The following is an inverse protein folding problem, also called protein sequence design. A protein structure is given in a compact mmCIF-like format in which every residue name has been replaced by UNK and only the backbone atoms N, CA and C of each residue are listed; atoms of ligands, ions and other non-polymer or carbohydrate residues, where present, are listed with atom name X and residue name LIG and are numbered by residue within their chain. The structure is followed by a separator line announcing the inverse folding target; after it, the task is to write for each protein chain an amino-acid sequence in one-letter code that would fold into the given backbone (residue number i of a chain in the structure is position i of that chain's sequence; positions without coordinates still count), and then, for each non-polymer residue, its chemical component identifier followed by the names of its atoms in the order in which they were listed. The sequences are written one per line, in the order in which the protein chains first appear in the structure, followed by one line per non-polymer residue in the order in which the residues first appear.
data_IF_693416434801
#
_entry.id   IF_693416434801
#
_cell.length_a   1.000
_cell.length_b   1.000
_cell.length_c   1.000
_cell.angle_alpha   90.00
_cell.angle_beta   90.00
_cell.angle_gamma   90.00
#
_symmetry.space_group_name_H-M   'P 1'
#
loop_
_entity.id
_entity.type
_entity.pdbx_description
1 polymer ?
#
# COMPACT_ATOMS: atom_id res chain seq x y z
N UNK A 1 -1.60 -8.82 31.19
CA UNK A 1 -3.44 -7.84 31.66
C UNK A 1 -4.15 -8.97 31.60
N UNK A 2 -5.36 -9.18 31.70
CA UNK A 2 -6.12 -10.11 31.46
C UNK A 2 -7.00 -10.07 30.05
N UNK A 3 -7.11 -10.47 28.88
CA UNK A 3 -7.59 -10.71 27.70
C UNK A 3 -8.67 -9.90 27.78
N UNK A 4 -9.88 -11.01 29.03
CA UNK A 4 -10.92 -11.02 29.08
C UNK A 4 -11.50 -9.34 29.66
N UNK A 5 -10.67 -8.94 30.16
CA UNK A 5 -11.10 -7.77 31.23
C UNK A 5 -10.32 -6.02 30.86
N UNK A 6 -9.96 -6.36 29.52
CA UNK A 6 -9.19 -5.15 28.47
C UNK A 6 -10.29 -4.33 28.07
N UNK A 7 -10.39 -2.93 27.77
CA UNK A 7 -11.18 -2.10 27.08
C UNK A 7 -11.58 -2.94 25.99
N UNK A 8 -11.20 -2.95 25.67
CA UNK A 8 -11.20 -3.51 24.09
C UNK A 8 -11.48 -5.21 23.85
N UNK A 9 -11.19 -6.31 24.95
CA UNK A 9 -11.79 -7.09 25.12
C UNK A 9 -13.65 -7.24 25.32
N UNK A 10 -13.94 -6.13 26.10
CA UNK A 10 -15.28 -5.99 26.68
C UNK A 10 -15.95 -5.30 25.50
N UNK A 11 -15.35 -4.92 24.17
CA UNK A 11 -16.37 -3.96 23.14
C UNK A 11 -16.15 -5.17 21.96
N UNK A 12 -14.90 -5.98 21.89
CA UNK A 12 -15.28 -7.18 21.08
C UNK A 12 -16.19 -8.06 21.37
N UNK A 13 -16.30 -8.46 23.09
CA UNK A 13 -17.60 -9.22 23.19
C UNK A 13 -18.88 -8.87 22.67
N UNK A 14 -19.10 -7.13 23.09
CA UNK A 14 -20.35 -7.01 22.48
C UNK A 14 -20.31 -7.31 20.87
N UNK A 15 -19.52 -6.94 20.62
CA UNK A 15 -19.42 -6.79 18.86
C UNK A 15 -19.20 -8.29 18.02
N UNK A 16 -19.12 -9.36 18.50
CA UNK A 16 -18.36 -10.94 18.56
C UNK A 16 -19.31 -11.22 17.47
N UNK A 17 -20.29 -11.70 17.35
CA UNK A 17 -20.76 -11.95 15.72
C UNK A 17 -20.69 -10.87 14.85
N UNK A 18 -21.08 -9.67 14.86
CA UNK A 18 -20.94 -8.93 13.88
C UNK A 18 -19.17 -8.82 13.15
N UNK A 19 -18.61 -8.89 14.18
CA UNK A 19 -16.74 -9.26 13.94
C UNK A 19 -16.56 -10.96 13.42
N UNK A 20 -16.97 -11.67 13.70
CA UNK A 20 -16.89 -13.04 13.45
C UNK A 20 -17.25 -13.04 11.89
N UNK A 21 -18.82 -12.82 11.75
CA UNK A 21 -19.46 -12.68 10.49
C UNK A 21 -18.37 -11.50 9.22
N UNK A 22 -18.23 -10.95 9.55
CA UNK A 22 -17.17 -9.88 8.97
C UNK A 22 -15.73 -10.65 8.46
N UNK A 23 -15.23 -11.15 9.54
CA UNK A 23 -13.72 -11.92 9.38
C UNK A 23 -14.16 -12.84 8.53
N UNK A 24 -15.34 -13.82 8.41
CA UNK A 24 -15.77 -14.59 7.37
C UNK A 24 -15.92 -14.29 6.07
N UNK A 25 -16.71 -13.21 5.76
CA UNK A 25 -16.92 -12.87 4.96
C UNK A 25 -16.04 -11.76 3.86
N UNK A 26 -15.27 -11.37 4.06
CA UNK A 26 -13.83 -10.84 3.86
C UNK A 26 -12.66 -11.12 3.89
N UNK A 27 -12.16 -12.33 4.99
CA UNK A 27 -11.07 -12.96 4.72
C UNK A 27 -10.37 -12.49 6.15
N UNK A 28 -10.63 -11.80 7.17
CA UNK A 28 -9.55 -10.85 7.56
C UNK A 28 -9.86 -11.62 9.04
N UNK A 29 -8.77 -11.92 9.60
CA UNK A 29 -8.49 -12.30 10.72
C UNK A 29 -8.20 -11.72 12.18
N UNK A 30 -9.04 -12.10 13.33
CA UNK A 30 -9.08 -11.02 14.60
C UNK A 30 -8.55 -11.80 15.54
N UNK A 31 -8.01 -11.49 16.42
CA UNK A 31 -7.86 -12.18 17.52
C UNK A 31 -7.00 -11.17 18.71
N UNK A 32 -7.75 -11.25 20.05
CA UNK A 32 -7.05 -10.68 21.17
C UNK A 32 -5.83 -10.66 21.89
N UNK A 33 -4.62 -10.19 21.85
CA UNK A 33 -3.83 -10.33 22.30
C UNK A 33 -3.24 -8.84 23.63
N UNK A 34 -2.54 -9.11 24.62
CA UNK A 34 -1.92 -8.18 25.48
C UNK A 34 -2.94 -7.16 25.54
N UNK A 35 -4.49 -7.14 25.86
CA UNK A 35 -5.13 -5.73 25.69
C UNK A 35 -5.30 -5.51 24.65
N UNK A 36 -4.76 -5.87 23.28
CA UNK A 36 -5.07 -4.73 22.24
C UNK A 36 -5.79 -6.00 20.66
N UNK A 37 -6.45 -5.63 20.29
CA UNK A 37 -7.06 -6.43 19.01
C UNK A 37 -6.14 -6.43 17.73
N UNK A 38 -5.31 -7.12 17.36
CA UNK A 38 -5.00 -7.64 16.28
C UNK A 38 -5.41 -7.77 15.26
N UNK A 39 -5.66 -7.59 14.06
CA UNK A 39 -6.26 -8.17 12.94
C UNK A 39 -5.03 -7.86 11.54
N UNK A 40 -5.83 -8.77 10.81
CA UNK A 40 -4.22 -9.56 9.81
C UNK A 40 -5.33 -9.58 8.77
N UNK A 41 -5.02 -8.56 7.51
CA UNK A 41 -6.17 -8.83 6.20
C UNK A 41 -4.71 -9.66 5.45
N UNK A 42 -4.77 -10.29 4.08
CA UNK A 42 -3.90 -10.80 3.02
C UNK A 42 -2.81 -9.52 2.73
N UNK A 43 -2.85 -8.24 3.23
CA UNK A 43 -2.59 -6.89 2.66
C UNK A 43 -1.56 -6.34 3.70
N UNK A 44 -2.32 -6.67 5.52
CA UNK A 44 -1.66 -5.92 5.66
C UNK A 44 -1.69 -6.08 7.40
N UNK A 45 -0.99 -6.02 8.18
CA UNK A 45 -1.51 -5.56 9.21
C UNK A 45 -1.84 -4.38 10.25
N UNK A 46 -2.66 -4.94 11.19
CA UNK A 46 -3.07 -3.89 12.11
C UNK A 46 -3.56 -3.86 13.57
N UNK A 47 -3.41 -2.76 14.18
CA UNK A 47 -3.78 -2.81 16.28
C UNK A 47 -4.93 -2.19 16.33
N UNK A 48 -5.72 -1.97 17.04
CA UNK A 48 -6.64 -1.75 17.27
C UNK A 48 -6.80 -1.37 19.05
N UNK A 49 -6.50 -0.37 20.12
CA UNK A 49 -5.89 -0.43 21.18
C UNK A 49 -7.15 1.03 21.67
N UNK A 50 -7.39 0.49 23.14
CA UNK A 50 -8.07 2.08 23.93
C UNK A 50 -6.68 3.12 24.38
N UNK A 51 -7.10 3.89 24.38
CA UNK A 51 -5.71 4.90 24.11
C UNK A 51 -6.38 6.15 24.48
N UNK A 52 -6.02 6.62 26.28
CA UNK A 52 -6.12 7.77 27.06
C UNK A 52 -7.56 7.82 28.06
N UNK A 53 -8.07 8.93 28.67
CA UNK A 53 -8.79 8.62 29.61
C UNK A 53 -10.26 8.30 29.49
N UNK A 54 -10.59 8.64 27.78
CA UNK A 54 -11.95 8.12 27.11
C UNK A 54 -12.26 7.09 26.57
N UNK A 55 -11.85 6.06 27.09
CA UNK A 55 -11.58 4.40 26.88
C UNK A 55 -12.43 4.69 25.53
N UNK A 56 -11.56 5.34 24.18
CA UNK A 56 -11.98 5.70 23.05
C UNK A 56 -10.85 4.54 22.34
N UNK A 57 -11.42 4.19 20.96
CA UNK A 57 -10.81 3.36 20.28
C UNK A 57 -9.83 4.14 19.44
N UNK A 58 -8.67 3.46 19.09
CA UNK A 58 -7.72 4.12 18.29
C UNK A 58 -6.82 2.91 17.08
N UNK A 59 -6.90 3.31 15.79
CA UNK A 59 -6.47 2.20 14.89
C UNK A 59 -4.78 2.65 15.09
N UNK A 60 -4.40 1.13 14.41
CA UNK A 60 -2.83 1.68 14.45
C UNK A 60 -2.37 0.48 13.03
N UNK A 61 -1.51 0.92 12.13
CA UNK A 61 -1.28 0.42 10.98
C UNK A 61 0.37 0.00 11.05
N UNK A 62 0.33 -1.21 10.24
CA UNK A 62 1.92 -1.30 10.36
C UNK A 62 2.25 -1.31 9.53
N UNK A 63 3.22 -0.10 9.23
CA UNK A 63 4.49 0.06 7.68
C UNK A 63 5.01 -1.13 7.40
N UNK A 64 4.84 -1.14 5.95
CA UNK A 64 5.44 -2.32 5.27
C UNK A 64 6.89 -1.66 4.68
N UNK A 65 7.15 -0.38 5.23
CA UNK A 65 8.69 -0.09 4.39
C UNK A 65 9.25 0.19 5.72
N UNK A 66 10.53 -0.44 5.92
CA UNK A 66 11.67 -0.24 6.86
C UNK A 66 12.29 1.24 6.77
N UNK A 67 11.42 2.30 6.80
CA UNK A 67 11.92 3.14 7.53
C UNK A 67 12.97 3.09 8.72
N UNK A 68 14.17 3.35 8.39
CA UNK A 68 15.47 3.24 9.17
C UNK A 68 15.17 4.48 10.53
N UNK A 69 14.61 5.18 9.91
CA UNK A 69 13.61 6.41 11.56
C UNK A 69 12.50 5.43 12.31
N UNK A 70 13.03 5.09 13.53
CA UNK A 70 11.87 4.61 14.46
C UNK A 70 11.26 5.54 14.69
N UNK A 71 9.90 5.95 14.00
CA UNK A 71 8.63 6.97 14.61
C UNK A 71 8.38 6.54 15.78
N UNK A 72 8.40 7.29 16.78
CA UNK A 72 7.99 6.87 18.18
C UNK A 72 6.66 6.78 17.96
N UNK A 73 5.83 5.76 18.30
CA UNK A 73 4.78 5.00 18.49
C UNK A 73 4.17 4.16 19.86
N UNK A 74 2.98 4.24 20.41
CA UNK A 74 2.58 3.41 21.46
C UNK A 74 2.62 2.23 21.22
N UNK A 75 2.13 1.93 19.78
CA UNK A 75 2.21 0.38 19.21
C UNK A 75 3.74 0.13 18.57
N UNK A 76 4.71 -0.36 18.97
CA UNK A 76 6.00 -0.50 18.30
C UNK A 76 5.65 -0.89 17.13
N UNK A 77 6.64 -0.27 16.07
CA UNK A 77 6.45 -0.66 14.82
C UNK A 77 5.02 -0.49 13.74
N UNK A 78 4.04 0.19 14.64
CA UNK A 78 2.94 0.47 14.10
C UNK A 78 2.94 2.16 14.15
N UNK A 79 1.93 2.48 12.92
CA UNK A 79 1.65 3.71 13.34
C UNK A 79 -0.03 4.69 13.39
N UNK A 80 -0.38 5.61 14.15
CA UNK A 80 -1.70 5.60 14.70
C UNK A 80 -2.12 6.12 13.59
N UNK A 81 -3.51 5.56 13.03
CA UNK A 81 -4.19 6.09 11.67
C UNK A 81 -5.36 7.20 12.35
N UNK A 82 -5.80 8.31 11.15
CA UNK A 82 -6.34 9.66 11.85
C UNK A 82 -7.81 9.04 11.63
N UNK A 83 -8.61 7.80 11.58
CA UNK A 83 -9.67 7.41 11.82
C UNK A 83 -10.20 7.17 12.78
N UNK A 84 -11.41 7.44 13.05
CA UNK A 84 -11.61 7.33 14.40
C UNK A 84 -13.48 6.81 14.12
N UNK A 85 -13.70 5.69 14.28
CA UNK A 85 -14.83 4.11 14.87
C UNK A 85 -15.17 4.40 16.16
N UNK A 86 -16.57 4.14 16.24
CA UNK A 86 -16.91 4.04 17.74
C UNK A 86 -16.96 2.40 17.70
N UNK A 87 -16.68 1.55 16.83
CA UNK A 87 -17.28 0.36 16.89
C UNK A 87 -15.85 -0.19 16.10
N UNK A 88 -15.66 -1.88 16.45
CA UNK A 88 -14.75 -2.69 15.85
C UNK A 88 -14.71 -2.97 14.39
N UNK A 89 -16.49 -3.60 13.96
CA UNK A 89 -16.54 -3.40 12.95
C UNK A 89 -16.41 -2.28 11.48
N UNK A 90 -16.73 -0.86 12.55
CA UNK A 90 -16.76 0.17 11.65
C UNK A 90 -15.21 0.30 11.26
N UNK A 91 -13.82 -0.03 12.14
CA UNK A 91 -12.56 0.03 11.48
C UNK A 91 -12.52 -1.38 10.86
N UNK A 92 -12.99 -2.51 10.89
CA UNK A 92 -12.68 -3.81 10.20
C UNK A 92 -13.31 -3.03 8.38
N UNK A 93 -14.47 -2.07 8.58
CA UNK A 93 -15.22 -2.06 6.94
C UNK A 93 -13.56 -0.86 6.25
N UNK A 94 -13.09 0.06 7.46
CA UNK A 94 -12.47 0.53 6.63
C UNK A 94 -10.88 0.43 6.35
N UNK A 95 -10.23 -0.83 6.97
CA UNK A 95 -8.96 -1.31 7.03
C UNK A 95 -9.68 -2.35 5.17
N UNK A 96 -10.04 -2.62 4.89
CA UNK A 96 -10.69 -3.78 4.12
C UNK A 96 -10.49 -2.33 2.96
N UNK A 97 -11.06 -1.16 2.86
CA UNK A 97 -11.18 0.06 2.19
C UNK A 97 -9.96 0.31 1.91
N UNK A 98 -8.94 0.71 2.86
CA UNK A 98 -7.81 0.99 2.38
C UNK A 98 -6.88 -0.13 1.89
N UNK A 99 -7.19 -1.05 2.65
CA UNK A 99 -6.12 -1.80 1.15
C UNK A 99 -6.57 -2.31 0.02
N UNK A 100 -7.93 -1.89 -0.21
CA UNK A 100 -8.30 -2.38 -1.85
C UNK A 100 -7.65 -0.72 -2.57
N UNK A 101 -7.60 0.44 -2.03
CA UNK A 101 -6.94 1.68 -2.29
C UNK A 101 -5.74 1.44 -2.52
N UNK A 102 -4.89 1.12 -1.54
CA UNK A 102 -3.42 0.48 -1.65
C UNK A 102 -3.64 -0.35 -2.74
N UNK A 103 -3.83 -1.50 -2.91
CA UNK A 103 -3.75 -2.45 -3.96
C UNK A 103 -4.02 -1.78 -5.50
N UNK A 104 -4.75 -0.43 -5.74
CA UNK A 104 -5.17 -0.40 -6.75
C UNK A 104 -4.03 0.84 -7.04
N UNK A 105 -3.82 1.96 -6.01
CA UNK A 105 -2.44 2.51 -6.49
C UNK A 105 -1.40 1.49 -6.82
N UNK A 106 -1.05 0.73 -6.25
CA UNK A 106 0.23 -0.06 -6.93
C UNK A 106 0.03 -0.59 -8.16
N UNK A 107 -1.03 -0.90 -8.59
CA UNK A 107 -1.04 -1.45 -9.51
C UNK A 107 -1.46 0.05 -10.79
N UNK A 108 -1.58 0.97 -10.11
CA UNK A 108 -1.60 2.27 -11.45
C UNK A 108 -0.54 2.35 -11.49
N UNK A 109 0.55 2.38 -10.35
CA UNK A 109 2.00 2.97 -10.37
C UNK A 109 2.85 2.14 -11.46
N UNK A 110 2.54 0.89 -11.44
CA UNK A 110 2.89 -0.30 -12.02
C UNK A 110 3.09 0.08 -13.73
N UNK A 111 1.54 0.07 -13.82
CA UNK A 111 0.94 0.71 -14.83
C UNK A 111 1.64 1.83 -15.87
N UNK A 112 2.04 2.65 -14.95
CA UNK A 112 2.72 3.74 -15.14
C UNK A 112 4.18 3.57 -15.33
N UNK A 113 4.90 2.99 -14.78
CA UNK A 113 6.36 2.52 -15.04
C UNK A 113 6.46 1.79 -15.93
N UNK A 114 5.69 0.83 -16.83
CA UNK A 114 5.55 -0.26 -17.43
C UNK A 114 5.70 0.91 -18.80
N UNK A 115 4.69 1.61 -18.84
CA UNK A 115 4.33 2.86 -20.02
C UNK A 115 5.70 3.49 -19.84
N UNK A 116 5.91 4.15 -19.24
CA UNK A 116 7.24 4.81 -19.26
C UNK A 116 8.56 4.22 -19.64
N UNK A 117 8.38 2.54 -19.24
CA UNK A 117 9.73 1.57 -19.97
C UNK A 117 9.71 1.42 -21.84
N UNK A 118 8.33 1.16 -22.11
CA UNK A 118 8.35 1.35 -23.35
C UNK A 118 8.20 2.42 -24.43
N UNK A 119 7.96 3.50 -23.76
CA UNK A 119 8.23 4.87 -24.27
C UNK A 119 10.03 5.00 -24.03
N UNK A 120 10.47 4.34 -23.41
CA UNK A 120 11.83 5.01 -23.77
C UNK A 120 13.03 3.70 -24.37
N UNK A 121 12.37 2.30 -24.82
CA UNK A 121 12.28 1.59 -25.35
C UNK A 121 11.83 1.54 -26.81
N UNK A 122 10.97 2.92 -27.08
CA UNK A 122 10.26 3.09 -28.28
C UNK A 122 11.28 4.10 -28.77
N UNK A 123 11.75 4.93 -28.13
CA UNK A 123 12.61 6.03 -28.46
C UNK A 123 13.68 6.04 -29.10
N UNK A 124 14.51 4.92 -27.78
CA UNK A 124 15.90 4.05 -27.64
C UNK A 124 15.71 3.68 -29.77
N UNK A 125 14.83 2.66 -30.08
CA UNK A 125 14.33 1.93 -31.27
C UNK A 125 14.48 3.08 -32.72
N UNK A 126 14.26 3.97 -32.34
CA UNK A 126 14.14 5.19 -33.06
C UNK A 126 14.84 5.97 -33.42
N UNK A 127 15.81 6.55 -32.29
CA UNK A 127 17.21 6.52 -32.08
C UNK A 127 18.31 6.22 -33.03
N UNK A 128 18.47 4.98 -32.90
CA UNK A 128 19.01 3.94 -33.81
C UNK A 128 18.90 3.43 -34.88
N UNK A 129 17.02 3.55 -35.80
CA UNK A 129 16.83 3.89 -36.63
C UNK A 129 17.12 5.14 -38.03
N UNK A 130 17.06 6.32 -36.87
CA UNK A 130 17.68 7.59 -37.53
C UNK A 130 19.19 7.53 -37.50
N UNK A 131 20.02 6.83 -36.22
CA UNK A 131 21.39 6.81 -36.71
C UNK A 131 22.01 5.55 -37.28
N UNK A 132 21.37 4.65 -38.52
CA UNK A 132 21.60 4.33 -39.57
C UNK A 132 21.32 4.78 -40.58
N UNK A 133 19.63 5.30 -40.51
CA UNK A 133 19.83 6.34 -41.83
C UNK A 133 21.04 7.89 -42.05
N UNK A 134 21.69 8.45 -41.33
CA UNK A 134 22.82 9.00 -41.37
C UNK A 134 23.70 8.72 -41.99
N UNK A 135 23.64 9.11 -43.88
CA UNK A 135 24.66 8.82 -43.99
C UNK A 135 25.86 8.70 -44.29
N UNK A 136 27.45 8.46 -43.78
CA UNK A 136 28.43 8.52 -43.35
C UNK A 136 28.79 10.01 -44.43
N UNK A 137 29.77 10.95 -43.78
CA UNK A 137 30.33 12.33 -44.93
C UNK A 137 30.69 11.41 -45.89
N UNK A 138 31.41 9.89 -46.39
CA UNK A 138 31.93 9.91 -47.61
C UNK A 138 30.83 9.37 -48.44
N UNK A 139 29.54 9.01 -48.03
CA UNK A 139 28.32 8.41 -49.10
C UNK A 139 27.62 9.52 -49.27
N UNK A 140 27.69 10.88 -48.25
CA UNK A 140 27.09 12.44 -48.98
C UNK A 140 28.03 12.64 -50.24
N UNK A 141 29.55 12.62 -49.75
CA UNK A 141 30.49 13.33 -50.88
C UNK A 141 30.30 12.76 -52.71
N UNK A 142 30.10 11.20 -52.40
CA UNK A 142 29.80 9.89 -53.20
C UNK A 142 28.51 10.79 -54.14
N UNK A 143 27.44 11.47 -53.46
CA UNK A 143 26.15 11.44 -54.31
C UNK A 143 26.37 12.70 -54.91
N UNK A 144 26.71 13.77 -54.03
CA UNK A 144 26.88 15.32 -54.63
C UNK A 144 27.86 15.27 -55.63
N UNK A 145 28.95 14.53 -55.69
CA UNK A 145 29.97 14.37 -57.31
C UNK A 145 29.26 14.03 -58.41
N UNK A 146 28.08 12.97 -58.07
CA UNK A 146 27.26 12.55 -59.31
C UNK A 146 25.75 13.49 -59.51
N UNK A 147 25.76 14.63 -58.80
CA UNK A 147 25.02 16.22 -59.20
C UNK A 147 25.91 17.00 -60.43
N UNK A 148 26.58 17.11 -60.46
CA UNK A 148 27.87 18.09 -61.23
C UNK A 148 28.44 17.79 -61.83
N UNK A 149 27.90 16.41 -62.61
CA UNK A 149 28.39 16.00 -64.04
C UNK A 149 27.15 15.94 -65.01
#
# INVERSE_FOLDING_TARGET
MCNCCSPVGMRLRKEQEAVNRFCQENGVSCWLDDGQLHILTPKSEWRIIVNGKANKLFLYHKNTYEKYEKIPSIVPGFHSQAIRSTTIVGYLDYIVQHDAFRSQQKKKAKEKADSMRNLRKNTRRYQRGTDNRRFNANQLYSIMDHIYL
#
